data_IF_909100026597
#
_entry.id   IF_909100026597
#
_cell.length_a   1.000
_cell.length_b   1.000
_cell.length_c   1.000
_cell.angle_alpha   90.00
_cell.angle_beta   90.00
_cell.angle_gamma   90.00
#
_symmetry.space_group_name_H-M   'P 1'
#
loop_
_entity.id
_entity.type
_entity.pdbx_description
1 polymer ?
#
# COMPACT_ATOMS: atom_id res chain seq x y z
N UNK A 1 -24.99 28.78 -28.90
CA UNK A 1 -24.56 27.22 -28.60
C UNK A 1 -24.74 26.27 -29.46
N UNK A 2 -24.20 25.51 -29.78
CA UNK A 2 -24.58 24.12 -30.59
C UNK A 2 -25.02 23.41 -29.36
N UNK A 3 -26.31 22.22 -29.43
CA UNK A 3 -26.90 21.21 -29.00
C UNK A 3 -25.55 20.41 -27.99
N UNK A 4 -24.78 20.38 -28.99
CA UNK A 4 -23.84 19.36 -28.34
C UNK A 4 -23.29 20.54 -27.25
N UNK A 5 -22.81 21.52 -27.31
CA UNK A 5 -22.22 22.77 -26.12
C UNK A 5 -22.87 22.42 -24.87
N UNK A 6 -24.47 22.27 -24.94
CA UNK A 6 -25.75 22.58 -23.71
C UNK A 6 -25.19 21.13 -23.50
N UNK A 7 -25.33 20.01 -23.53
CA UNK A 7 -25.00 18.73 -23.29
C UNK A 7 -23.47 18.48 -22.76
N UNK A 8 -22.70 18.98 -23.13
CA UNK A 8 -21.32 18.84 -22.33
C UNK A 8 -21.38 19.89 -21.46
N UNK A 9 -21.66 20.98 -21.11
CA UNK A 9 -21.87 21.62 -19.50
C UNK A 9 -22.68 20.98 -18.96
N UNK A 10 -24.29 20.50 -19.39
CA UNK A 10 -24.99 19.32 -18.31
C UNK A 10 -24.28 18.25 -18.06
N UNK A 11 -23.53 17.37 -18.90
CA UNK A 11 -22.56 16.39 -18.17
C UNK A 11 -21.69 16.77 -17.50
N UNK A 12 -20.92 18.21 -17.57
CA UNK A 12 -19.70 18.16 -16.27
C UNK A 12 -20.61 19.14 -14.97
N UNK A 13 -21.75 19.87 -15.31
CA UNK A 13 -22.09 19.84 -13.97
C UNK A 13 -22.67 18.73 -13.31
N UNK A 14 -23.32 18.10 -13.93
CA UNK A 14 -24.20 16.66 -13.34
C UNK A 14 -22.99 15.38 -12.87
N UNK A 15 -21.89 15.77 -13.61
CA UNK A 15 -20.64 14.92 -13.26
C UNK A 15 -20.00 15.37 -11.78
N UNK A 16 -20.38 16.67 -11.03
CA UNK A 16 -19.65 17.31 -10.04
C UNK A 16 -20.53 16.98 -8.95
N UNK A 17 -19.37 16.61 -7.39
CA UNK A 17 -20.01 16.38 -5.89
C UNK A 17 -21.27 17.50 -5.89
N UNK A 18 -22.55 17.18 -5.54
CA UNK A 18 -23.36 17.87 -4.46
C UNK A 18 -23.31 17.54 -3.47
N UNK A 19 -23.95 18.70 -2.74
CA UNK A 19 -24.00 18.40 -1.25
C UNK A 19 -24.59 17.39 -0.73
N UNK A 20 -24.02 16.21 0.19
CA UNK A 20 -24.11 14.78 0.46
C UNK A 20 -25.56 15.16 2.13
N UNK A 21 -26.49 14.29 1.67
CA UNK A 21 -27.40 13.76 2.66
C UNK A 21 -26.55 13.46 3.45
N UNK A 22 -27.01 13.49 5.00
CA UNK A 22 -26.82 13.02 6.12
C UNK A 22 -25.35 13.48 6.90
N UNK A 23 -25.39 14.52 6.20
CA UNK A 23 -23.36 15.52 6.82
C UNK A 23 -23.65 15.78 8.20
N UNK A 24 -24.29 15.39 8.93
CA UNK A 24 -24.94 15.67 10.90
C UNK A 24 -24.06 14.29 11.09
N UNK A 25 -24.44 12.81 10.40
CA UNK A 25 -23.99 11.99 11.14
C UNK A 25 -22.38 11.74 10.16
N UNK A 26 -21.88 12.84 9.48
CA UNK A 26 -20.57 12.57 9.11
C UNK A 26 -20.49 11.97 7.54
N UNK A 27 -21.73 12.35 6.93
CA UNK A 27 -21.37 12.14 5.52
C UNK A 27 -20.53 13.32 4.64
N UNK A 28 -19.64 13.71 5.08
CA UNK A 28 -18.39 14.39 4.67
C UNK A 28 -17.66 14.21 3.54
N UNK A 29 -18.10 12.68 2.33
CA UNK A 29 -17.24 12.90 1.52
C UNK A 29 -18.59 12.99 -0.03
N UNK A 30 -18.10 14.31 -0.68
CA UNK A 30 -18.94 13.64 -2.09
C UNK A 30 -18.31 13.60 -3.12
N UNK A 31 -18.11 12.87 -4.03
CA UNK A 31 -16.67 12.45 -5.10
C UNK A 31 -17.31 12.57 -6.40
N UNK A 32 -18.54 12.91 -6.69
CA UNK A 32 -19.34 13.21 -8.27
C UNK A 32 -19.04 12.04 -8.77
N UNK A 33 -19.66 12.13 -9.88
CA UNK A 33 -19.06 10.87 -11.06
C UNK A 33 -17.37 10.95 -11.63
N UNK A 34 -16.97 10.06 -11.40
CA UNK A 34 -15.70 10.76 -12.04
C UNK A 34 -14.92 9.98 -13.17
N UNK A 35 -16.02 8.73 -13.83
CA UNK A 35 -15.64 8.47 -14.95
C UNK A 35 -16.21 9.64 -15.81
N UNK A 36 -17.61 9.52 -15.97
CA UNK A 36 -18.41 10.69 -16.45
C UNK A 36 -17.79 12.26 -16.72
N UNK A 37 -17.68 12.66 -15.58
CA UNK A 37 -16.43 13.92 -15.55
C UNK A 37 -15.08 13.35 -16.57
N UNK A 38 -14.30 12.85 -16.61
CA UNK A 38 -13.31 12.31 -17.47
C UNK A 38 -13.69 12.06 -19.02
N UNK A 39 -14.92 11.36 -19.53
CA UNK A 39 -15.58 11.35 -20.41
C UNK A 39 -16.37 12.76 -21.01
N UNK A 40 -16.85 13.40 -20.17
CA UNK A 40 -17.86 14.44 -20.74
C UNK A 40 -17.18 15.33 -22.14
N UNK A 41 -15.80 15.88 -21.93
CA UNK A 41 -15.80 16.11 -23.51
C UNK A 41 -14.90 15.06 -24.33
N UNK A 42 -15.07 14.21 -24.40
CA UNK A 42 -14.35 12.97 -25.19
C UNK A 42 -15.18 12.93 -26.62
N UNK A 43 -14.49 13.30 -27.57
CA UNK A 43 -14.65 13.12 -29.11
C UNK A 43 -15.20 14.63 -29.40
N UNK A 44 -15.47 15.70 -28.85
CA UNK A 44 -15.77 16.94 -28.72
C UNK A 44 -14.84 18.19 -28.71
N UNK A 45 -13.76 17.82 -28.06
CA UNK A 45 -12.39 17.98 -27.61
C UNK A 45 -11.62 19.34 -28.80
N UNK A 46 -11.70 19.14 -30.02
CA UNK A 46 -11.71 20.41 -30.96
C UNK A 46 -12.81 20.95 -31.32
N UNK A 47 -13.80 20.79 -30.87
CA UNK A 47 -14.42 21.61 -31.63
C UNK A 47 -15.00 22.61 -30.13
N UNK A 48 -14.65 22.08 -29.10
CA UNK A 48 -14.69 23.21 -27.68
C UNK A 48 -13.72 23.79 -27.66
N UNK A 49 -12.25 23.19 -27.72
CA UNK A 49 -10.95 23.85 -27.29
C UNK A 49 -10.55 23.42 -25.45
N UNK A 50 -11.11 22.86 -25.35
CA UNK A 50 -10.96 22.24 -23.64
C UNK A 50 -11.19 20.60 -23.63
N UNK A 51 -10.39 20.29 -22.75
CA UNK A 51 -10.75 18.89 -22.38
C UNK A 51 -11.67 18.42 -20.68
N UNK A 52 -12.23 17.81 -20.29
CA UNK A 52 -12.56 18.02 -19.00
C UNK A 52 -11.98 17.66 -17.85
N UNK A 53 -11.85 18.18 -16.96
CA UNK A 53 -11.24 17.69 -15.30
C UNK A 53 -11.75 17.53 -14.19
N UNK A 54 -11.59 16.45 -13.49
CA UNK A 54 -11.76 16.65 -12.12
C UNK A 54 -11.19 16.57 -11.38
N UNK A 55 -11.54 17.84 -10.11
CA UNK A 55 -10.65 18.17 -9.19
C UNK A 55 -11.23 17.65 -8.06
N UNK A 56 -10.44 17.01 -6.74
CA UNK A 56 -10.94 16.99 -5.54
C UNK A 56 -10.42 18.04 -4.70
N UNK A 57 -11.73 18.72 -4.17
CA UNK A 57 -10.99 19.73 -3.27
C UNK A 57 -11.57 19.47 -1.58
N UNK A 58 -10.59 19.69 -1.25
CA UNK A 58 -11.11 19.71 0.64
C UNK A 58 -11.31 21.19 1.30
N UNK A 59 -12.66 20.90 1.77
CA UNK A 59 -12.80 21.91 2.61
C UNK A 59 -12.45 21.71 4.90
N UNK A 60 -11.91 23.12 5.02
CA UNK A 60 -12.00 22.78 6.35
C UNK A 60 -12.94 23.80 7.01
N UNK A 61 -14.07 23.73 8.26
CA UNK A 61 -14.65 23.99 8.57
C UNK A 61 -14.58 24.27 10.21
N UNK A 62 -14.43 26.11 10.80
CA UNK A 62 -14.01 26.29 12.18
C UNK A 62 -15.18 27.78 12.57
N UNK A 63 -15.25 27.54 13.62
CA UNK A 63 -15.64 29.11 14.07
C UNK A 63 -14.88 30.25 14.61
N UNK A 64 -15.23 31.15 14.09
CA UNK A 64 -14.99 32.34 14.59
C UNK A 64 -15.77 32.84 16.32
N UNK A 65 -15.53 33.85 16.49
CA UNK A 65 -14.87 34.51 18.28
C UNK A 65 -16.29 35.75 18.13
N UNK A 66 -17.87 35.18 17.52
CA UNK A 66 -18.54 36.24 17.13
C UNK A 66 -19.97 36.35 18.17
N UNK A 67 -19.41 36.02 19.60
CA UNK A 67 -20.32 36.33 20.73
C UNK A 67 -20.71 34.93 21.22
N UNK A 68 -21.13 34.80 22.48
CA UNK A 68 -21.04 33.53 23.28
C UNK A 68 -21.96 32.31 22.99
N UNK A 69 -23.02 32.72 22.35
CA UNK A 69 -24.36 32.07 22.44
C UNK A 69 -24.17 31.53 21.01
N UNK A 70 -23.84 31.77 19.75
CA UNK A 70 -23.57 31.43 18.35
C UNK A 70 -22.46 30.36 18.30
N UNK A 71 -21.32 30.80 19.26
CA UNK A 71 -20.28 29.45 18.67
C UNK A 71 -20.54 28.46 19.35
N UNK A 72 -21.10 28.14 20.14
CA UNK A 72 -21.75 27.11 20.84
C UNK A 72 -22.54 25.66 20.61
N UNK A 73 -23.67 26.81 19.41
CA UNK A 73 -24.57 25.92 18.81
C UNK A 73 -23.80 25.58 17.40
N UNK A 74 -23.05 26.55 16.80
CA UNK A 74 -22.34 25.67 15.37
C UNK A 74 -21.28 24.74 15.98
N UNK A 75 -20.08 24.81 16.85
CA UNK A 75 -19.25 23.94 17.27
C UNK A 75 -19.88 22.75 17.52
N UNK A 76 -21.55 22.84 18.24
CA UNK A 76 -21.87 21.23 18.95
C UNK A 76 -22.07 20.66 16.69
N UNK A 77 -22.42 21.85 16.33
CA UNK A 77 -23.14 21.08 14.72
C UNK A 77 -21.63 20.42 14.15
N UNK A 78 -20.70 20.98 14.15
CA UNK A 78 -19.23 20.46 13.88
C UNK A 78 -18.79 19.46 14.45
N UNK A 79 -18.61 19.16 16.02
CA UNK A 79 -18.69 18.43 16.24
C UNK A 79 -19.71 16.90 15.73
N UNK A 80 -20.70 16.99 15.24
CA UNK A 80 -21.51 16.45 14.56
C UNK A 80 -20.98 15.82 13.53
N UNK A 81 -20.73 16.96 12.29
CA UNK A 81 -20.22 16.24 11.28
C UNK A 81 -18.80 15.85 11.45
N UNK A 82 -17.98 15.88 12.33
CA UNK A 82 -16.45 15.47 12.90
C UNK A 82 -16.73 14.30 13.98
N UNK A 83 -17.99 14.08 14.34
CA UNK A 83 -18.10 12.49 15.20
C UNK A 83 -16.69 12.98 16.53
N UNK A 84 -17.17 14.34 16.60
CA UNK A 84 -15.95 14.89 17.90
C UNK A 84 -14.53 14.85 17.64
N UNK A 85 -13.92 14.82 16.69
CA UNK A 85 -12.89 14.55 16.93
C UNK A 85 -11.97 15.82 16.03
N UNK A 86 -12.61 16.87 15.71
CA UNK A 86 -12.40 17.86 15.04
C UNK A 86 -11.18 18.60 15.98
N UNK A 87 -11.31 19.08 16.86
CA UNK A 87 -10.45 19.39 18.36
C UNK A 87 -9.31 18.25 18.32
N UNK A 88 -9.15 17.27 18.09
CA UNK A 88 -8.27 16.64 18.59
C UNK A 88 -7.23 16.42 16.86
N UNK A 89 -7.64 16.79 16.04
CA UNK A 89 -6.87 16.48 14.86
C UNK A 89 -6.49 17.80 14.26
N UNK A 90 -7.14 19.28 14.55
CA UNK A 90 -6.78 20.38 14.60
C UNK A 90 -5.42 20.66 14.84
N UNK A 91 -5.52 20.19 16.49
CA UNK A 91 -4.07 20.45 17.59
C UNK A 91 -2.77 19.89 17.42
N UNK A 92 -3.25 18.86 16.32
CA UNK A 92 -2.50 17.43 16.26
C UNK A 92 -1.60 17.55 14.59
N UNK A 93 -1.41 18.97 14.29
CA UNK A 93 -0.33 18.90 12.34
C UNK A 93 0.57 17.66 12.44
N UNK A 94 0.93 16.94 13.55
CA UNK A 94 1.42 15.57 13.42
C UNK A 94 0.37 14.20 13.83
N UNK A 95 -0.58 14.56 12.70
CA UNK A 95 -1.48 13.06 12.97
C UNK A 95 -0.82 12.01 13.18
N UNK A 96 -2.09 11.04 13.77
CA UNK A 96 -1.36 9.49 13.69
C UNK A 96 -1.70 9.27 12.19
N UNK A 97 -1.30 8.41 11.74
CA UNK A 97 -0.66 8.29 10.46
C UNK A 97 -1.71 7.55 9.69
N UNK A 98 -2.28 6.59 10.29
CA UNK A 98 -3.29 5.62 10.16
C UNK A 98 -4.80 5.72 10.23
N UNK A 99 -5.50 6.87 11.00
CA UNK A 99 -6.74 7.14 11.51
C UNK A 99 -7.27 8.30 10.04
N UNK A 100 -7.94 8.02 9.55
CA UNK A 100 -8.78 9.34 8.31
C UNK A 100 -9.07 10.48 8.66
N UNK A 101 -8.57 11.61 8.42
CA UNK A 101 -8.93 12.99 9.20
C UNK A 101 -10.35 13.30 8.71
N UNK A 102 -11.23 13.17 10.10
CA UNK A 102 -12.60 13.60 10.14
C UNK A 102 -13.02 14.91 10.13
N UNK A 103 -12.29 15.61 10.05
CA UNK A 103 -12.15 17.22 10.27
C UNK A 103 -12.26 17.66 8.50
N UNK A 104 -11.95 16.80 7.86
CA UNK A 104 -12.07 17.60 5.77
C UNK A 104 -12.92 17.01 5.40
N UNK A 105 -14.33 17.69 4.49
CA UNK A 105 -14.83 17.49 4.04
C UNK A 105 -14.24 17.72 2.50
N UNK A 106 -14.68 16.62 1.77
CA UNK A 106 -14.12 16.34 0.58
C UNK A 106 -15.23 16.54 -0.65
N UNK A 107 -15.08 17.23 -1.56
CA UNK A 107 -15.65 17.76 -2.83
C UNK A 107 -15.12 17.38 -4.05
N UNK A 108 -16.05 16.58 -4.96
CA UNK A 108 -15.64 16.55 -6.51
C UNK A 108 -16.02 17.99 -7.06
N UNK A 109 -15.50 18.53 -8.11
CA UNK A 109 -15.60 19.21 -9.39
C UNK A 109 -15.73 19.11 -10.45
N UNK A 110 -16.37 18.99 -11.34
CA UNK A 110 -15.82 18.61 -13.07
C UNK A 110 -15.51 20.33 -13.32
N UNK A 111 -14.60 20.35 -13.99
CA UNK A 111 -14.06 21.62 -14.69
C UNK A 111 -13.43 21.94 -16.31
N UNK A 112 -13.55 22.48 -17.13
CA UNK A 112 -12.51 23.05 -17.88
C UNK A 112 -11.05 22.32 -17.39
N UNK A 113 -10.20 21.75 -18.16
CA UNK A 113 -8.88 21.81 -18.14
C UNK A 113 -8.24 23.22 -18.45
N UNK A 114 -8.21 24.04 -18.62
CA UNK A 114 -8.03 25.49 -18.55
C UNK A 114 -8.12 25.99 -17.28
N UNK A 115 -8.73 25.63 -16.39
CA UNK A 115 -8.77 26.24 -14.75
C UNK A 115 -7.89 25.54 -14.16
N UNK A 116 -6.80 26.03 -13.37
CA UNK A 116 -5.97 25.36 -12.34
C UNK A 116 -6.48 25.54 -11.47
N UNK A 117 -5.62 24.71 -10.80
CA UNK A 117 -6.31 23.65 -9.01
C UNK A 117 -6.15 25.23 -8.49
N UNK A 118 -5.09 26.28 -8.60
CA UNK A 118 -4.81 27.24 -7.52
C UNK A 118 -6.06 28.20 -8.03
N UNK A 119 -6.79 28.46 -8.96
CA UNK A 119 -8.00 29.34 -9.99
C UNK A 119 -8.77 28.67 -9.06
N UNK A 120 -9.06 27.52 -9.04
CA UNK A 120 -10.45 26.78 -8.27
C UNK A 120 -10.15 27.58 -6.94
N UNK A 121 -9.20 26.97 -6.46
CA UNK A 121 -8.75 27.88 -4.88
C UNK A 121 -9.45 28.88 -4.64
N UNK A 122 -8.74 29.38 -5.20
CA UNK A 122 -8.99 31.31 -5.10
C UNK A 122 -10.32 31.68 -5.63
N UNK A 123 -10.94 30.71 -6.63
CA UNK A 123 -12.72 31.06 -6.46
C UNK A 123 -13.53 31.01 -5.70
N UNK A 124 -13.19 29.54 -5.13
CA UNK A 124 -14.34 28.73 -4.13
C UNK A 124 -13.96 29.63 -3.15
N UNK A 125 -12.20 29.95 -2.28
CA UNK A 125 -12.64 30.22 -1.44
C UNK A 125 -12.63 31.95 -1.25
N UNK A 126 -12.69 32.55 -2.15
CA UNK A 126 -13.67 33.76 -2.84
C UNK A 126 -15.40 33.62 -2.05
N UNK A 127 -16.04 32.55 -2.59
CA UNK A 127 -17.48 31.77 -2.73
C UNK A 127 -17.56 31.93 -1.29
N UNK A 128 -17.08 30.32 -0.51
CA UNK A 128 -16.99 30.51 1.22
C UNK A 128 -17.35 31.31 1.51
N UNK A 129 -15.87 32.43 1.85
CA UNK A 129 -16.20 33.38 2.41
C UNK A 129 -17.00 34.76 2.28
N UNK A 130 -17.79 35.04 1.65
CA UNK A 130 -18.88 35.58 0.82
C UNK A 130 -20.00 34.60 1.59
N UNK A 131 -20.22 33.23 1.37
CA UNK A 131 -21.06 32.67 1.83
C UNK A 131 -20.96 32.71 3.26
N UNK A 132 -20.20 32.64 4.34
CA UNK A 132 -20.13 32.40 5.59
C UNK A 132 -20.01 33.67 5.96
N UNK A 133 -19.37 35.03 5.44
CA UNK A 133 -19.59 36.35 6.11
C UNK A 133 -20.32 36.40 7.59
N UNK A 134 -21.25 35.92 7.32
CA UNK A 134 -23.00 36.63 8.78
C UNK A 134 -22.64 35.56 9.20
N UNK A 135 -22.48 33.87 9.23
CA UNK A 135 -22.98 32.93 9.96
C UNK A 135 -21.81 32.60 11.26
N UNK A 136 -21.20 33.21 11.17
CA UNK A 136 -19.56 32.89 12.22
C UNK A 136 -18.54 31.53 11.56
N UNK A 137 -18.90 31.13 10.45
CA UNK A 137 -18.46 29.85 10.37
C UNK A 137 -17.03 30.42 9.61
N UNK A 138 -16.06 30.01 9.36
CA UNK A 138 -14.71 29.98 8.46
C UNK A 138 -14.47 29.12 7.56
N UNK A 139 -14.28 29.11 6.35
CA UNK A 139 -14.30 27.67 5.57
C UNK A 139 -13.07 27.99 5.29
N UNK A 140 -11.78 26.99 5.05
CA UNK A 140 -10.88 27.03 4.33
C UNK A 140 -10.59 25.70 3.13
N UNK A 141 -10.62 26.15 2.07
CA UNK A 141 -10.17 25.93 0.85
C UNK A 141 -8.54 25.30 0.52
N UNK A 142 -8.75 24.30 -0.04
CA UNK A 142 -7.26 23.40 -0.20
C UNK A 142 -7.63 22.61 -1.72
N UNK A 143 -6.82 23.01 -2.81
CA UNK A 143 -6.89 22.08 -3.91
C UNK A 143 -5.42 21.83 -4.35
N UNK A 144 -4.95 20.73 -4.37
CA UNK A 144 -3.70 20.14 -4.20
C UNK A 144 -3.91 19.94 -6.04
N UNK A 145 -3.17 20.13 -6.47
CA UNK A 145 -2.53 20.44 -8.37
C UNK A 145 -2.63 18.52 -8.21
N UNK A 146 -2.04 18.17 -7.72
CA UNK A 146 -1.98 16.43 -7.93
C UNK A 146 -3.56 15.51 -7.91
N UNK A 147 -4.43 16.44 -6.85
CA UNK A 147 -6.08 15.90 -7.39
C UNK A 147 -6.75 16.40 -7.86
N UNK A 148 -6.64 17.10 -9.13
CA UNK A 148 -7.05 17.30 -10.25
C UNK A 148 -6.66 16.85 -11.53
N UNK A 149 -6.85 16.04 -11.82
CA UNK A 149 -7.05 15.05 -12.91
C UNK A 149 -7.48 15.13 -14.40
N UNK A 150 -7.24 14.85 -15.61
CA UNK A 150 -7.38 14.98 -16.91
C UNK A 150 -7.81 12.85 -17.11
N UNK A 151 -8.60 12.95 -18.42
CA UNK A 151 -8.76 12.16 -18.90
C UNK A 151 -7.51 11.67 -20.01
N UNK A 152 -6.82 10.90 -19.36
CA UNK A 152 -5.40 10.99 -19.80
C UNK A 152 -4.78 9.24 -19.68
N UNK A 153 -4.86 8.60 -20.50
CA UNK A 153 -4.20 6.92 -20.50
C UNK A 153 -2.42 7.30 -19.78
N UNK A 154 -2.45 7.04 -18.84
CA UNK A 154 -1.04 6.76 -18.25
C UNK A 154 -0.23 5.98 -18.72
N UNK A 155 0.65 7.01 -19.21
CA UNK A 155 1.94 6.92 -19.98
C UNK A 155 2.99 5.45 -19.39
N UNK A 156 3.23 4.73 -20.29
CA UNK A 156 4.00 3.30 -19.85
C UNK A 156 5.69 3.99 -19.79
N UNK A 157 5.96 4.26 -18.37
CA UNK A 157 7.44 4.72 -18.07
C UNK A 157 8.49 3.85 -18.42
N UNK A 158 10.03 4.30 -18.92
CA UNK A 158 10.71 3.34 -18.99
C UNK A 158 11.13 1.80 -18.59
N UNK A 159 10.87 2.47 -17.16
CA UNK A 159 10.47 1.57 -15.69
C UNK A 159 9.49 0.38 -15.48
N UNK A 160 8.52 0.67 -16.52
CA UNK A 160 7.11 -0.17 -16.03
C UNK A 160 7.37 -1.33 -17.52
N UNK A 161 7.62 -0.32 -18.47
CA UNK A 161 8.60 -1.79 -19.59
C UNK A 161 9.47 -2.89 -19.43
N UNK A 162 10.46 -2.47 -18.02
CA UNK A 162 11.19 -2.96 -18.23
C UNK A 162 11.13 -3.89 -17.13
N UNK A 163 9.48 -3.80 -15.65
CA UNK A 163 9.33 -4.69 -15.14
C UNK A 163 8.09 -5.24 -15.59
N UNK A 164 7.90 -5.20 -16.47
CA UNK A 164 6.83 -6.05 -17.56
C UNK A 164 7.46 -7.39 -18.63
N UNK A 165 8.40 -6.77 -19.11
CA UNK A 165 9.73 -7.24 -19.60
C UNK A 165 10.17 -8.78 -18.86
N UNK A 166 10.36 -8.81 -17.15
CA UNK A 166 10.85 -9.54 -16.28
C UNK A 166 9.49 -10.45 -16.13
N UNK A 167 8.23 -10.11 -15.77
CA UNK A 167 7.05 -10.67 -16.00
C UNK A 167 7.11 -11.40 -17.30
N UNK A 168 6.76 -11.21 -18.27
CA UNK A 168 7.12 -11.66 -19.58
C UNK A 168 8.06 -12.96 -19.67
N UNK A 169 9.31 -12.83 -19.07
CA UNK A 169 10.35 -13.61 -19.04
C UNK A 169 10.08 -14.72 -18.38
N UNK A 170 9.37 -14.07 -16.72
CA UNK A 170 9.06 -15.44 -15.84
C UNK A 170 8.04 -16.14 -16.26
N UNK A 171 7.03 -15.54 -17.17
CA UNK A 171 6.23 -16.63 -17.67
C UNK A 171 6.78 -17.72 -18.43
N UNK A 172 7.26 -17.09 -19.32
CA UNK A 172 7.69 -17.91 -20.76
C UNK A 172 8.61 -18.77 -19.87
N UNK A 173 9.54 -18.74 -18.92
CA UNK A 173 10.76 -19.48 -18.52
C UNK A 173 9.40 -20.32 -17.53
N UNK A 174 8.21 -20.09 -16.58
CA UNK A 174 7.57 -21.27 -16.51
C UNK A 174 6.95 -22.42 -17.41
N UNK A 175 6.12 -21.73 -18.30
CA UNK A 175 6.03 -22.78 -19.17
C UNK A 175 6.82 -23.57 -19.94
N UNK A 176 7.81 -23.36 -20.03
CA UNK A 176 8.99 -23.90 -20.49
C UNK A 176 9.12 -25.11 -19.64
N UNK A 177 9.75 -24.65 -18.71
CA UNK A 177 9.85 -25.87 -17.36
C UNK A 177 8.79 -26.55 -17.20
N UNK A 178 7.51 -26.13 -16.89
CA UNK A 178 6.59 -27.07 -17.18
C UNK A 178 6.50 -28.17 -18.12
N UNK A 179 6.36 -27.43 -19.60
CA UNK A 179 6.67 -28.07 -20.77
C UNK A 179 7.13 -29.14 -20.83
N UNK A 180 8.55 -28.94 -20.36
CA UNK A 180 9.59 -29.97 -20.08
C UNK A 180 9.30 -31.07 -19.47
N UNK A 181 8.66 -30.11 -17.97
CA UNK A 181 8.55 -31.58 -16.96
C UNK A 181 7.17 -32.40 -17.27
N UNK A 182 6.22 -32.06 -18.07
CA UNK A 182 4.78 -32.68 -18.72
C UNK A 182 5.80 -33.57 -19.53
N UNK A 183 7.03 -33.42 -20.73
CA UNK A 183 7.26 -34.05 -21.89
C UNK A 183 8.03 -35.21 -21.16
N UNK A 184 9.06 -34.63 -20.00
CA UNK A 184 9.91 -35.95 -19.21
C UNK A 184 9.32 -37.18 -18.63
N UNK A 185 7.60 -36.43 -17.90
CA UNK A 185 6.89 -37.41 -17.20
C UNK A 185 6.12 -38.42 -18.14
N UNK A 186 5.72 -38.22 -19.39
CA UNK A 186 4.98 -38.92 -20.12
C UNK A 186 6.25 -39.86 -20.90
N UNK A 187 7.42 -39.01 -21.37
CA UNK A 187 8.63 -39.80 -21.54
C UNK A 187 9.13 -41.03 -20.63
N UNK A 188 8.90 -40.52 -19.02
CA UNK A 188 9.16 -42.24 -17.94
C UNK A 188 7.83 -42.98 -18.07
N UNK A 189 6.61 -42.41 -18.56
CA UNK A 189 5.68 -43.58 -18.18
C UNK A 189 5.83 -44.19 -19.62
N UNK A 190 6.31 -44.19 -20.25
CA UNK A 190 6.82 -45.21 -21.67
C UNK A 190 7.66 -46.09 -21.23
N UNK A 191 8.84 -45.57 -20.32
CA UNK A 191 9.60 -46.19 -19.94
C UNK A 191 10.21 -46.43 -18.73
N UNK A 192 10.14 -47.61 -18.13
CA UNK A 192 9.76 -48.14 -16.74
C UNK A 192 11.07 -48.79 -17.23
N UNK A 193 11.59 -47.99 -15.76
CA UNK A 193 13.37 -48.28 -15.41
C UNK A 193 14.30 -47.44 -15.68
N UNK A 194 15.01 -46.84 -14.84
CA UNK A 194 16.22 -46.34 -14.84
C UNK A 194 16.28 -44.69 -15.63
N UNK A 195 16.57 -43.88 -14.56
CA UNK A 195 16.53 -42.66 -14.73
C UNK A 195 17.71 -41.48 -13.70
N UNK A 196 18.72 -41.75 -13.25
CA UNK A 196 19.55 -41.05 -12.27
C UNK A 196 19.08 -39.65 -12.30
N UNK A 197 18.56 -38.50 -11.18
CA UNK A 197 18.47 -37.28 -11.48
C UNK A 197 19.39 -36.99 -11.71
N UNK A 198 20.00 -36.51 -12.62
CA UNK A 198 21.60 -35.67 -12.97
C UNK A 198 21.12 -34.61 -12.41
N UNK A 199 21.85 -33.36 -11.71
CA UNK A 199 21.38 -32.25 -11.23
C UNK A 199 21.14 -31.01 -12.04
N UNK A 200 21.51 -31.23 -13.71
CA UNK A 200 20.87 -30.47 -14.73
C UNK A 200 19.05 -30.38 -14.82
N UNK A 201 18.54 -31.97 -14.59
CA UNK A 201 17.03 -32.30 -14.58
C UNK A 201 16.53 -31.65 -13.33
N UNK A 202 16.77 -31.28 -12.08
CA UNK A 202 16.37 -30.39 -10.89
C UNK A 202 16.04 -29.04 -11.06
N UNK A 203 17.19 -28.46 -11.98
CA UNK A 203 17.46 -26.82 -12.20
C UNK A 203 16.26 -26.55 -13.77
N UNK A 204 16.13 -27.63 -14.29
CA UNK A 204 14.76 -26.99 -15.78
C UNK A 204 13.88 -27.47 -15.03
N UNK A 205 13.50 -28.55 -14.04
CA UNK A 205 12.21 -28.63 -13.59
C UNK A 205 12.02 -27.82 -12.38
N UNK A 206 12.89 -26.70 -11.68
CA UNK A 206 12.30 -25.72 -10.86
C UNK A 206 11.21 -24.80 -11.12
N UNK A 207 10.91 -24.36 -11.98
CA UNK A 207 9.89 -23.65 -12.26
C UNK A 207 8.58 -23.91 -12.75
N UNK A 208 8.55 -25.27 -12.56
CA UNK A 208 7.49 -26.24 -12.96
C UNK A 208 6.48 -26.50 -12.36
N UNK A 209 5.09 -25.61 -12.63
CA UNK A 209 4.11 -25.25 -12.30
C UNK A 209 3.54 -26.38 -11.64
N UNK A 210 2.95 -27.93 -12.53
CA UNK A 210 2.53 -28.51 -12.10
C UNK A 210 3.35 -29.30 -10.30
N UNK A 211 4.47 -29.71 -10.57
CA UNK A 211 5.75 -30.11 -9.85
C UNK A 211 5.12 -29.39 -8.63
N UNK A 212 5.46 -27.59 -8.31
CA UNK A 212 5.62 -26.84 -7.35
C UNK A 212 4.10 -26.58 -6.95
N UNK A 213 2.91 -26.66 -7.75
CA UNK A 213 1.48 -26.75 -6.90
C UNK A 213 1.66 -28.21 -6.74
N UNK A 214 1.56 -29.47 -7.02
CA UNK A 214 1.35 -30.46 -6.45
C UNK A 214 2.58 -30.33 -4.96
N UNK A 215 3.50 -30.13 -5.01
CA UNK A 215 4.19 -30.03 -3.45
C UNK A 215 3.51 -28.84 -2.55
N UNK A 216 2.69 -27.61 -2.96
CA UNK A 216 2.15 -26.78 -1.98
C UNK A 216 0.73 -27.86 -2.08
N UNK A 217 0.24 -28.16 -2.58
CA UNK A 217 -1.42 -29.06 -2.14
C UNK A 217 -0.93 -30.16 -1.59
N UNK A 218 0.06 -30.37 -1.26
CA UNK A 218 0.20 -31.51 -0.54
C UNK A 218 -0.07 -31.68 1.46
N UNK A 219 -0.91 -31.89 1.78
CA UNK A 219 -1.64 -31.21 3.08
C UNK A 219 -0.82 -32.60 3.87
N UNK A 220 -0.03 -33.23 3.64
CA UNK A 220 0.69 -34.32 4.86
C UNK A 220 1.56 -33.78 5.65
N UNK A 221 1.04 -33.45 6.82
CA UNK A 221 1.34 -33.01 8.12
C UNK A 221 2.62 -34.14 8.61
N UNK A 222 3.99 -34.00 9.10
CA UNK A 222 4.45 -34.30 9.57
C UNK A 222 4.03 -35.38 11.01
N UNK A 223 4.47 -35.91 11.39
CA UNK A 223 3.90 -36.59 13.19
C UNK A 223 4.75 -35.66 14.11
N UNK A 224 6.11 -35.13 13.89
CA UNK A 224 6.74 -33.80 14.41
C UNK A 224 5.96 -33.01 14.52
N UNK A 225 5.10 -32.67 14.49
CA UNK A 225 4.18 -31.33 14.00
C UNK A 225 3.27 -31.22 15.40
N UNK A 226 3.24 -30.09 16.34
CA UNK A 226 2.25 -29.78 17.37
C UNK A 226 0.96 -29.44 16.56
N UNK A 227 0.15 -30.85 16.24
CA UNK A 227 -1.40 -30.68 16.05
C UNK A 227 -2.56 -29.43 15.97
N UNK A 228 -2.20 -29.46 17.52
CA UNK A 228 -3.27 -28.61 18.00
C UNK A 228 -2.93 -27.50 18.06
N UNK A 229 -1.42 -26.64 17.61
CA UNK A 229 -1.59 -25.27 17.39
C UNK A 229 -1.50 -24.90 15.80
N UNK A 230 -1.32 -25.72 15.27
CA UNK A 230 -1.69 -25.69 13.49
C UNK A 230 -3.48 -25.02 13.60
N UNK A 231 -3.71 -25.65 14.25
CA UNK A 231 -5.46 -25.14 14.03
C UNK A 231 -5.43 -23.74 14.78
N UNK A 232 -4.41 -23.23 16.05
CA UNK A 232 -4.94 -21.90 16.52
C UNK A 232 -4.13 -21.04 15.14
N UNK A 233 -3.32 -20.77 14.56
CA UNK A 233 -2.32 -20.75 13.49
C UNK A 233 -3.37 -20.32 12.51
N UNK A 234 -4.22 -21.33 12.21
CA UNK A 234 -5.52 -21.09 10.81
C UNK A 234 -6.23 -20.07 11.34
N UNK A 235 -6.82 -19.99 12.59
CA UNK A 235 -7.65 -19.18 13.70
C UNK A 235 -6.78 -17.90 13.69
N UNK A 236 -5.88 -17.47 14.27
CA UNK A 236 -4.79 -16.08 14.22
C UNK A 236 -5.22 -15.69 12.43
N UNK A 237 -4.55 -16.49 11.64
CA UNK A 237 -4.49 -15.91 10.13
C UNK A 237 -5.45 -15.70 10.00
N UNK A 238 -6.75 -15.78 9.98
CA UNK A 238 -8.27 -15.21 9.94
C UNK A 238 -8.54 -14.46 10.50
N UNK A 239 -8.23 -14.27 11.52
CA UNK A 239 -8.35 -13.11 12.25
C UNK A 239 -7.18 -11.41 11.65
N UNK A 240 -6.18 -12.03 11.45
CA UNK A 240 -5.01 -10.90 10.76
C UNK A 240 -5.89 -10.74 9.15
N UNK A 241 -6.10 -12.01 8.57
CA UNK A 241 -6.86 -11.27 7.62
C UNK A 241 -8.29 -10.44 7.83
N UNK A 242 -9.33 -10.73 8.60
CA UNK A 242 -10.41 -9.95 8.96
C UNK A 242 -9.94 -8.33 9.50
N UNK A 243 -8.54 -8.36 10.25
CA UNK A 243 -7.95 -7.23 10.69
C UNK A 243 -7.82 -5.82 9.47
N UNK A 244 -6.67 -6.42 8.47
CA UNK A 244 -6.29 -5.84 7.40
C UNK A 244 -7.78 -5.66 6.87
N UNK A 245 -8.92 -6.24 6.35
CA UNK A 245 -9.98 -6.04 6.14
C UNK A 245 -10.67 -4.41 6.33
N UNK A 246 -10.79 -4.95 7.58
CA UNK A 246 -11.69 -3.54 8.37
C UNK A 246 -10.93 -2.67 8.28
N UNK A 247 -9.56 -2.57 8.36
CA UNK A 247 -8.50 -1.34 8.14
C UNK A 247 -8.54 -0.40 7.31
N UNK A 248 -8.80 -1.65 5.57
CA UNK A 248 -9.43 -0.89 4.18
C UNK A 248 -10.46 -0.38 4.26
N UNK A 249 -11.37 -1.61 5.04
CA UNK A 249 -12.63 -0.35 4.94
C UNK A 249 -12.83 0.70 5.73
N UNK A 250 -12.31 1.06 6.64
CA UNK A 250 -11.72 2.08 7.42
C UNK A 250 -11.82 3.57 6.41
N UNK A 251 -10.86 3.69 5.35
CA UNK A 251 -10.31 4.62 4.29
C UNK A 251 -11.34 4.51 3.80
N UNK A 252 -12.64 4.01 2.71
CA UNK A 252 -13.70 3.97 1.71
C UNK A 252 -14.68 5.64 2.38
N UNK A 253 -15.36 5.94 1.24
CA UNK A 253 -16.51 6.78 1.78
C UNK A 253 -17.68 6.42 2.71
N UNK A 254 -17.36 6.79 4.00
CA UNK A 254 -18.62 6.28 5.20
C UNK A 254 -19.68 7.53 4.90
N UNK A 255 -21.34 7.63 5.36
CA UNK A 255 -22.26 7.96 5.10
C UNK A 255 -22.41 8.36 6.65
N UNK A 256 -22.05 7.12 7.17
CA UNK A 256 -22.82 7.65 8.95
C UNK A 256 -20.73 7.59 10.07
N UNK A 257 -20.07 8.34 9.71
CA UNK A 257 -18.89 8.11 10.85
C UNK A 257 -19.21 7.67 11.70
N UNK A 258 -20.15 8.48 12.74
CA UNK A 258 -20.25 8.19 14.08
C UNK A 258 -20.52 6.83 14.64
N UNK A 259 -21.38 5.90 13.63
CA UNK A 259 -21.33 4.71 13.53
C UNK A 259 -19.51 3.65 13.82
N UNK A 260 -18.96 4.37 12.86
CA UNK A 260 -17.59 3.86 12.57
C UNK A 260 -16.93 4.36 14.06
N UNK A 261 -16.98 5.53 14.79
CA UNK A 261 -16.12 5.90 15.60
C UNK A 261 -16.94 5.13 17.23
N UNK A 262 -17.82 4.72 17.07
CA UNK A 262 -18.92 3.98 18.36
C UNK A 262 -18.46 2.30 18.18
N UNK A 263 -18.77 1.54 16.83
CA UNK A 263 -17.81 0.44 16.65
C UNK A 263 -16.57 0.24 17.03
N UNK A 264 -15.40 1.41 16.87
CA UNK A 264 -13.93 1.44 17.39
C UNK A 264 -13.90 1.53 18.68
N UNK A 265 -15.01 2.00 19.59
CA UNK A 265 -15.05 2.34 21.18
C UNK A 265 -15.31 1.15 21.65
N UNK A 266 -16.33 0.32 20.89
CA UNK A 266 -17.41 -0.90 21.54
C UNK A 266 -16.53 -1.99 21.96
N UNK A 267 -16.40 -2.51 23.24
CA UNK A 267 -15.10 -3.50 23.18
C UNK A 267 -15.90 -4.52 23.06
N UNK A 268 -16.89 -5.24 22.69
CA UNK A 268 -17.16 -6.25 22.05
C UNK A 268 -16.54 -6.67 20.39
N UNK A 269 -16.24 -5.51 19.64
CA UNK A 269 -15.88 -5.30 18.51
C UNK A 269 -14.07 -4.56 18.49
N UNK A 270 -13.65 -3.96 19.93
CA UNK A 270 -12.55 -3.97 19.52
C UNK A 270 -11.44 -5.09 19.39
N UNK A 271 -11.83 -6.62 19.96
CA UNK A 271 -10.98 -7.97 19.62
C UNK A 271 -10.70 -8.12 17.87
N UNK A 272 -11.66 -7.93 17.64
CA UNK A 272 -11.67 -7.99 15.67
C UNK A 272 -11.06 -6.50 15.04
N UNK A 273 -10.21 -5.74 15.60
CA UNK A 273 -9.78 -4.26 15.71
C UNK A 273 -8.41 -3.92 16.22
N UNK A 274 -8.42 -4.59 17.03
CA UNK A 274 -6.82 -4.55 17.73
C UNK A 274 -5.69 -5.18 17.40
N UNK A 275 -5.41 -4.88 16.12
CA UNK A 275 -4.15 -4.91 15.26
C UNK A 275 -3.14 -5.58 15.45
N UNK A 276 -2.43 -5.48 16.97
CA UNK A 276 -1.64 -5.56 17.44
C UNK A 276 -1.55 -6.70 18.25
N UNK A 277 -2.37 -6.72 19.27
CA UNK A 277 -2.65 -8.20 19.73
C UNK A 277 -2.48 -9.44 18.76
N UNK A 278 -3.33 -9.10 17.41
CA UNK A 278 -3.71 -10.24 16.72
C UNK A 278 -2.38 -10.61 16.25
N UNK A 279 -1.34 -9.85 16.30
CA UNK A 279 -0.04 -10.01 15.08
C UNK A 279 1.03 -10.73 15.96
N UNK A 280 0.84 -10.11 17.26
CA UNK A 280 1.57 -10.36 18.61
C UNK A 280 1.36 -12.16 19.07
N UNK A 281 -0.02 -12.59 18.88
CA UNK A 281 -0.33 -13.70 19.16
C UNK A 281 0.03 -14.55 17.70
N UNK A 282 -0.21 -14.30 16.76
CA UNK A 282 0.37 -15.19 15.47
C UNK A 282 1.81 -15.15 15.38
N UNK A 283 2.72 -14.15 15.38
CA UNK A 283 3.69 -14.52 15.34
C UNK A 283 4.73 -15.40 16.44
N UNK A 284 4.00 -15.30 17.90
CA UNK A 284 4.61 -16.09 19.31
C UNK A 284 4.38 -17.27 18.90
N UNK A 285 3.06 -17.76 18.24
CA UNK A 285 2.88 -19.49 17.88
C UNK A 285 3.76 -19.89 16.26
N UNK A 286 3.86 -18.84 15.64
CA UNK A 286 5.24 -18.87 15.04
C UNK A 286 6.58 -19.49 15.22
N UNK A 287 6.82 -18.68 16.57
CA UNK A 287 8.53 -19.18 17.08
C UNK A 287 7.94 -20.23 18.02
N UNK A 288 7.08 -20.53 18.76
CA UNK A 288 6.90 -21.81 19.50
C UNK A 288 7.02 -23.00 18.69
N UNK A 289 6.43 -22.95 17.61
CA UNK A 289 6.32 -23.85 16.43
C UNK A 289 7.72 -24.36 16.19
N UNK A 290 7.99 -23.22 15.79
CA UNK A 290 9.66 -23.27 14.94
C UNK A 290 10.74 -23.76 15.91
N UNK A 291 10.61 -23.26 17.57
CA UNK A 291 11.50 -23.84 18.26
C UNK A 291 11.61 -24.78 18.60
N UNK A 292 10.15 -25.67 18.63
CA UNK A 292 10.02 -27.21 19.00
C UNK A 292 10.64 -27.95 17.69
N UNK A 293 10.69 -27.73 16.55
CA UNK A 293 10.47 -28.37 15.24
C UNK A 293 12.46 -28.33 15.21
N UNK A 294 12.80 -27.50 15.34
CA UNK A 294 14.51 -27.05 15.74
C UNK A 294 14.95 -27.81 16.99
N UNK A 295 14.07 -28.13 17.85
CA UNK A 295 14.53 -29.01 18.88
C UNK A 295 14.58 -30.11 18.72
N UNK A 296 13.21 -31.26 17.53
CA UNK A 296 13.53 -32.21 17.54
C UNK A 296 14.34 -32.64 16.53
N UNK A 297 14.88 -31.87 15.64
CA UNK A 297 16.02 -32.09 14.67
C UNK A 297 16.91 -32.13 15.05
N UNK A 298 17.35 -31.26 16.39
CA UNK A 298 18.62 -31.73 16.90
C UNK A 298 18.97 -32.94 17.70
N UNK A 299 17.90 -33.36 18.73
CA UNK A 299 17.24 -34.44 19.14
C UNK A 299 17.69 -35.52 18.09
N UNK A 300 17.27 -35.90 16.96
CA UNK A 300 16.90 -36.99 16.52
C UNK A 300 18.50 -37.11 15.71
N UNK A 301 19.46 -35.94 15.63
CA UNK A 301 20.55 -35.99 14.40
C UNK A 301 19.98 -35.84 13.63
N UNK A 302 19.14 -35.53 12.85
CA UNK A 302 18.89 -35.77 11.21
C UNK A 302 18.90 -34.04 10.93
N UNK A 303 19.48 -33.07 11.65
CA UNK A 303 19.90 -31.96 11.61
C UNK A 303 20.57 -31.30 10.10
N UNK A 304 19.97 -31.57 8.68
CA UNK A 304 20.06 -31.12 7.41
C UNK A 304 20.93 -29.69 7.56
N UNK A 305 22.11 -29.18 8.04
CA UNK A 305 22.49 -27.78 7.57
C UNK A 305 21.71 -27.21 6.93
N UNK A 306 20.98 -27.19 5.38
CA UNK A 306 20.33 -26.72 4.70
C UNK A 306 18.84 -26.33 5.04
N UNK A 307 18.19 -26.91 6.00
CA UNK A 307 16.93 -26.72 5.99
C UNK A 307 16.49 -25.72 7.36
N UNK A 308 16.86 -25.78 8.13
CA UNK A 308 17.19 -25.06 9.28
C UNK A 308 17.22 -23.63 9.00
N UNK A 309 18.25 -23.59 8.25
CA UNK A 309 18.56 -22.39 7.87
C UNK A 309 17.98 -21.55 6.72
N UNK A 310 16.48 -22.06 6.09
CA UNK A 310 15.68 -21.57 5.00
C UNK A 310 14.33 -21.04 5.60
N UNK A 311 14.20 -21.01 7.06
CA UNK A 311 12.40 -20.54 7.98
C UNK A 311 12.39 -19.36 8.69
N UNK A 312 13.58 -18.77 8.06
CA UNK A 312 13.86 -17.23 9.22
C UNK A 312 13.12 -15.53 9.05
N UNK A 313 12.35 -15.70 7.93
CA UNK A 313 12.16 -13.76 7.94
C UNK A 313 10.37 -13.30 7.49
N UNK A 314 10.13 -12.49 8.24
CA UNK A 314 8.97 -11.46 8.33
C UNK A 314 8.29 -11.22 10.14
N UNK A 315 8.38 -9.76 9.72
CA UNK A 315 7.93 -8.38 9.76
C UNK A 315 6.18 -8.24 10.34
N UNK A 316 6.60 -7.53 11.39
CA UNK A 316 6.76 -6.69 11.86
C UNK A 316 6.49 -6.08 13.43
N UNK A 317 7.52 -4.58 13.86
CA UNK A 317 6.79 -4.76 15.41
C UNK A 317 7.08 -5.53 16.83
N UNK A 318 6.25 -7.00 16.54
CA UNK A 318 6.49 -7.03 17.98
C UNK A 318 7.74 -8.53 17.39
N UNK A 319 8.34 -8.19 16.23
CA UNK A 319 9.27 -8.73 15.60
C UNK A 319 10.86 -9.18 16.75
N UNK A 320 11.04 -8.06 17.99
CA UNK A 320 11.80 -8.10 18.66
C UNK A 320 11.85 -9.37 20.02
N UNK A 321 10.33 -9.99 20.29
CA UNK A 321 10.09 -11.11 20.93
C UNK A 321 10.64 -12.13 19.97
N UNK A 322 10.28 -12.02 18.69
CA UNK A 322 10.42 -13.18 17.84
C UNK A 322 12.32 -13.12 17.39
N UNK A 323 12.72 -12.20 17.28
CA UNK A 323 14.10 -11.72 17.59
C UNK A 323 14.81 -12.48 18.59
N UNK A 324 14.28 -11.85 19.79
CA UNK A 324 15.26 -12.12 20.47
C UNK A 324 14.98 -13.88 21.05
N UNK A 325 14.31 -14.67 21.11
CA UNK A 325 13.83 -15.96 20.79
C UNK A 325 14.65 -16.61 19.50
N UNK A 326 14.78 -16.30 18.50
CA UNK A 326 15.07 -17.07 17.31
C UNK A 326 16.85 -16.26 17.66
N UNK A 327 17.04 -15.17 18.43
CA UNK A 327 18.71 -14.79 18.39
C UNK A 327 18.62 -15.79 19.14
N UNK A 328 18.46 -15.77 20.29
CA UNK A 328 19.03 -16.62 21.49
C UNK A 328 18.84 -17.76 20.76
N UNK A 329 18.02 -18.69 20.08
CA UNK A 329 18.44 -19.98 19.35
C UNK A 329 19.67 -19.72 18.28
N UNK A 330 19.46 -19.04 17.80
CA UNK A 330 20.84 -18.33 17.00
C UNK A 330 22.17 -18.73 17.44
N UNK A 331 22.65 -18.16 18.86
CA UNK A 331 23.69 -17.71 19.21
C UNK A 331 24.06 -18.77 20.31
N UNK A 332 22.95 -20.00 20.71
CA UNK A 332 23.33 -21.17 21.04
C UNK A 332 23.57 -21.69 19.50
N UNK A 333 23.31 -22.19 18.95
CA UNK A 333 23.49 -22.39 17.60
C UNK A 333 24.85 -22.23 17.47
N UNK A 334 24.97 -21.15 17.09
CA UNK A 334 26.73 -20.55 17.08
C UNK A 334 27.63 -20.77 17.91
N UNK A 335 27.67 -20.69 19.31
CA UNK A 335 27.80 -21.60 20.02
C UNK A 335 28.75 -22.25 19.69
N UNK A 336 27.88 -23.38 19.79
CA UNK A 336 27.91 -24.93 19.18
C UNK A 336 28.75 -24.62 17.91
N UNK A 337 28.60 -24.08 16.78
CA UNK A 337 29.47 -24.03 15.15
C UNK A 337 30.90 -23.39 15.87
N UNK A 338 31.39 -22.61 16.59
CA UNK A 338 31.82 -22.06 16.93
C UNK A 338 33.52 -23.04 17.64
N UNK A 339 32.69 -23.72 18.43
CA UNK A 339 33.26 -24.98 18.77
C UNK A 339 34.29 -25.82 17.94
N UNK A 340 33.33 -26.21 16.53
CA UNK A 340 33.72 -26.93 15.80
C UNK A 340 34.79 -25.98 15.00
N UNK A 341 34.66 -24.55 14.40
CA UNK A 341 35.38 -23.83 13.61
C UNK A 341 34.65 -23.71 12.23
N UNK A 342 33.38 -24.27 11.99
CA UNK A 342 33.64 -24.10 10.73
C UNK A 342 32.60 -22.90 9.87
N UNK A 343 32.42 -22.20 11.05
CA UNK A 343 31.00 -20.73 10.71
C UNK A 343 31.84 -19.72 9.94
N UNK A 344 31.65 -19.44 8.66
CA UNK A 344 31.54 -18.34 7.74
C UNK A 344 30.28 -17.43 7.52
N UNK A 345 31.09 -16.57 8.51
CA UNK A 345 29.97 -15.57 8.71
C UNK A 345 29.50 -14.59 7.11
N UNK A 346 30.17 -13.94 6.81
CA UNK A 346 30.14 -13.88 5.42
C UNK A 346 29.38 -14.22 4.27
N UNK A 347 29.58 -15.74 4.27
CA UNK A 347 28.66 -16.41 3.08
C UNK A 347 27.43 -16.78 3.81
N UNK A 348 26.84 -16.80 5.07
CA UNK A 348 25.68 -16.48 5.37
C UNK A 348 24.92 -15.56 5.41
N UNK A 349 25.52 -14.16 5.23
CA UNK A 349 24.89 -13.04 4.99
C UNK A 349 24.73 -13.02 3.24
N UNK A 350 25.58 -13.31 2.64
CA UNK A 350 25.39 -13.41 0.97
C UNK A 350 24.46 -14.13 0.94
N UNK A 351 24.04 -15.37 1.59
CA UNK A 351 23.21 -16.21 1.39
C UNK A 351 21.31 -15.80 1.66
N UNK A 352 21.53 -15.33 2.66
CA UNK A 352 20.19 -14.44 2.67
C UNK A 352 19.96 -13.15 2.26
N UNK A 353 21.07 -12.31 1.51
CA UNK A 353 20.55 -11.20 0.24
C UNK A 353 20.58 -12.14 -0.67
N UNK A 354 20.78 -12.90 -1.33
CA UNK A 354 20.83 -13.84 -2.85
C UNK A 354 19.13 -14.44 -2.60
N UNK A 355 18.82 -14.66 -1.29
CA UNK A 355 17.30 -15.15 -1.02
C UNK A 355 15.98 -14.38 -0.85
N UNK A 356 16.28 -13.26 0.06
CA UNK A 356 15.40 -12.40 0.39
C UNK A 356 14.86 -11.26 -0.53
N UNK A 357 15.95 -10.70 -1.10
CA UNK A 357 16.30 -9.65 -2.61
C UNK A 357 15.84 -9.61 -3.25
N UNK A 358 15.55 -10.94 -3.97
CA UNK A 358 14.95 -11.48 -5.22
C UNK A 358 13.14 -11.08 -5.24
N UNK A 359 12.72 -11.91 -4.35
CA UNK A 359 11.27 -12.18 -4.09
C UNK A 359 10.73 -10.24 -3.61
N UNK A 360 11.59 -9.68 -2.42
CA UNK A 360 11.42 -8.23 -2.35
C UNK A 360 11.26 -7.27 -3.64
N UNK A 361 12.39 -7.59 -4.25
CA UNK A 361 12.65 -6.79 -5.54
C UNK A 361 11.45 -6.91 -6.44
N UNK A 362 10.89 -8.27 -7.14
CA UNK A 362 9.42 -8.39 -7.50
C UNK A 362 8.44 -7.74 -6.79
N UNK A 363 7.99 -7.59 -5.36
CA UNK A 363 7.43 -7.11 -4.60
C UNK A 363 7.61 -5.46 -4.66
N UNK A 364 8.41 -4.87 -4.86
CA UNK A 364 8.75 -3.35 -4.87
C UNK A 364 8.58 -2.69 -6.79
N UNK A 365 9.07 -3.76 -7.49
CA UNK A 365 8.83 -4.04 -8.93
C UNK A 365 7.47 -3.63 -9.23
N UNK A 366 6.42 -4.53 -8.58
CA UNK A 366 4.90 -4.87 -8.69
C UNK A 366 3.97 -3.74 -7.94
N UNK A 367 4.54 -3.33 -6.72
CA UNK A 367 4.08 -1.92 -6.28
C UNK A 367 4.61 -0.45 -7.08
N UNK A 368 5.47 -0.32 -7.82
CA UNK A 368 5.81 0.41 -8.33
C UNK A 368 5.61 0.99 -10.02
N UNK A 369 5.28 -0.25 -10.47
CA UNK A 369 4.99 -0.27 -11.67
C UNK A 369 3.46 -0.75 -11.65
N UNK A 370 3.05 -2.36 -11.42
CA UNK A 370 1.79 -2.87 -12.11
C UNK A 370 0.85 -2.63 -11.07
N UNK A 371 0.39 -2.60 -9.74
CA UNK A 371 -0.34 -1.87 -9.13
C UNK A 371 -1.50 -0.06 -9.49
N UNK A 372 -0.35 0.71 -10.21
CA UNK A 372 -0.65 1.97 -10.87
C UNK A 372 -1.63 1.57 -12.34
N UNK A 373 -1.26 0.32 -12.76
CA UNK A 373 -2.13 0.23 -13.55
C UNK A 373 -3.75 -0.55 -13.18
N UNK A 374 -3.69 -1.18 -12.71
CA UNK A 374 -5.11 -2.09 -11.94
C UNK A 374 -6.07 -1.42 -11.67
N UNK A 375 -6.32 0.12 -11.66
CA UNK A 375 -7.70 0.66 -11.71
C UNK A 375 -7.37 2.19 -11.71
N UNK A 376 -8.47 2.45 -11.37
CA UNK A 376 -8.53 4.01 -11.68
C UNK A 376 -9.70 4.71 -11.08
N UNK A 377 -9.74 6.04 -10.45
CA UNK A 377 -10.79 6.36 -9.60
C UNK A 377 -10.49 7.76 -8.52
N UNK A 378 -11.67 8.70 -7.88
CA UNK A 378 -10.76 9.65 -7.65
C UNK A 378 -10.13 9.59 -6.72
N UNK A 379 -9.77 8.87 -5.84
CA UNK A 379 -8.58 8.70 -4.62
C UNK A 379 -7.41 8.05 -5.25
N UNK A 380 -8.09 7.27 -6.45
CA UNK A 380 -6.44 6.17 -6.75
C UNK A 380 -5.10 6.91 -7.17
N UNK A 381 -4.92 8.40 -7.47
CA UNK A 381 -3.78 8.81 -7.65
C UNK A 381 -3.48 9.08 -5.89
N UNK A 382 -3.85 9.61 -4.82
CA UNK A 382 -3.64 10.00 -3.93
C UNK A 382 -3.03 8.47 -3.14
N UNK A 383 -3.83 7.74 -3.26
CA UNK A 383 -4.00 6.29 -2.52
C UNK A 383 -2.81 5.33 -3.01
N UNK A 384 -2.76 5.21 -4.25
CA UNK A 384 -1.86 4.66 -5.39
C UNK A 384 -0.33 4.60 -5.69
N UNK A 385 -0.56 5.87 -6.47
CA UNK A 385 -0.06 6.26 -7.25
C UNK A 385 1.23 7.36 -6.44
N UNK A 386 1.11 7.99 -5.70
CA UNK A 386 1.76 8.89 -4.85
C UNK A 386 2.19 7.74 -4.47
N UNK A 387 1.92 6.80 -3.37
CA UNK A 387 2.86 5.43 -2.64
C UNK A 387 3.61 4.90 -4.05
N UNK A 388 3.47 4.69 -4.94
CA UNK A 388 3.48 4.13 -5.96
C UNK A 388 5.31 4.62 -6.56
N UNK A 389 5.06 6.08 -6.50
CA UNK A 389 6.10 7.41 -7.05
C UNK A 389 7.06 7.01 -5.81
N UNK A 390 7.06 7.38 -4.66
CA UNK A 390 7.87 7.27 -3.90
C UNK A 390 8.33 6.00 -3.46
N UNK A 391 7.68 5.02 -3.67
CA UNK A 391 8.81 3.61 -4.24
C UNK A 391 9.48 3.98 -5.72
N UNK A 392 9.13 4.08 -6.64
CA UNK A 392 10.18 4.34 -7.88
C UNK A 392 11.11 5.21 -7.62
N UNK A 393 11.03 5.84 -6.85
CA UNK A 393 12.40 7.26 -6.26
C UNK A 393 13.09 6.59 -5.46
N UNK A 394 12.59 5.75 -4.18
CA UNK A 394 13.54 4.96 -2.89
C UNK A 394 13.70 3.68 -2.88
N UNK A 395 13.14 3.06 -4.52
CA UNK A 395 13.29 1.59 -4.64
C UNK A 395 14.71 1.03 -3.49
N UNK A 396 15.95 1.71 -4.36
CA UNK A 396 17.28 1.56 -3.91
C UNK A 396 17.67 0.93 -2.43
N UNK A 397 16.81 2.08 -1.42
CA UNK A 397 16.87 2.05 0.00
C UNK A 397 16.11 0.67 0.75
N UNK A 398 15.10 0.40 -0.05
CA UNK A 398 14.24 -0.76 0.05
C UNK A 398 15.58 -2.04 -0.18
N UNK A 399 15.87 -1.94 -1.15
CA UNK A 399 16.99 -3.16 -1.64
C UNK A 399 18.27 -3.08 -0.53
N UNK A 400 18.70 -2.08 -0.04
CA UNK A 400 19.63 -2.18 0.84
C UNK A 400 19.17 -2.83 2.25
N UNK A 401 17.86 -2.37 2.29
CA UNK A 401 17.18 -2.85 3.96
C UNK A 401 17.85 -1.41 4.98
N UNK A 402 18.04 -0.56 3.91
CA UNK A 402 18.32 0.77 4.83
C UNK A 402 16.85 1.71 5.33
N UNK A 403 16.02 1.60 4.99
CA UNK A 403 14.75 2.56 4.89
C UNK A 403 14.53 2.51 5.89
N UNK A 404 14.77 2.15 7.00
CA UNK A 404 14.35 2.62 8.81
C UNK A 404 15.54 3.58 8.98
N UNK A 405 16.60 3.53 8.65
CA UNK A 405 17.64 4.63 8.95
C UNK A 405 18.20 5.56 8.57
N UNK A 406 17.44 6.03 7.17
CA UNK A 406 17.34 7.11 6.01
C UNK A 406 16.25 7.79 6.22
N UNK A 407 16.53 8.97 6.92
CA UNK A 407 15.11 9.93 6.81
C UNK A 407 14.85 10.07 5.00
N UNK A 408 14.06 9.42 4.32
CA UNK A 408 13.60 9.76 3.05
C UNK A 408 13.34 11.31 2.57
N UNK A 409 13.02 11.79 4.08
CA UNK A 409 12.48 13.31 3.39
C UNK A 409 14.33 14.12 3.52
N UNK A 410 14.77 13.97 4.13
CA UNK A 410 16.01 14.62 3.62
C UNK A 410 16.80 13.99 2.96
N UNK A 411 16.70 12.73 2.57
CA UNK A 411 17.92 12.68 1.86
C UNK A 411 16.76 13.13 -0.12
N UNK A 412 15.63 13.34 -0.10
CA UNK A 412 15.44 13.30 -1.61
C UNK A 412 15.50 14.96 -1.46
N UNK A 413 15.21 16.04 -0.82
CA UNK A 413 15.69 17.19 -0.50
C UNK A 413 17.12 17.68 -0.79
N UNK A 414 18.20 16.69 -0.21
CA UNK A 414 19.78 16.77 0.08
C UNK A 414 19.75 16.45 -1.47
N UNK A 415 19.99 15.49 -1.84
CA UNK A 415 19.89 15.20 -3.91
C UNK A 415 19.31 16.29 -4.80
N UNK A 416 18.46 16.79 -4.57
CA UNK A 416 17.71 17.93 -4.86
C UNK A 416 18.57 19.15 -4.80
N UNK A 417 18.90 19.04 -3.65
CA UNK A 417 20.19 20.89 -4.14
C UNK A 417 21.11 20.40 -4.29
N UNK A 418 21.69 19.38 -4.49
CA UNK A 418 23.20 18.56 -4.94
C UNK A 418 23.07 18.52 -6.71
N UNK A 419 21.75 18.28 -6.85
CA UNK A 419 21.33 18.29 -8.44
C UNK A 419 21.26 19.72 -9.46
N UNK A 420 20.50 20.81 -8.30
CA UNK A 420 20.07 22.51 -8.74
C UNK A 420 22.08 22.46 -8.58
N UNK A 421 22.57 22.62 -7.50
CA UNK A 421 24.06 22.89 -7.37
C UNK A 421 24.97 22.86 -8.15
N UNK A 422 25.10 21.19 -8.98
CA UNK A 422 25.40 20.44 -9.88
C UNK A 422 25.29 21.36 -11.47
N UNK A 423 23.75 21.38 -11.25
CA UNK A 423 23.49 22.05 -12.61
C UNK A 423 24.16 23.72 -12.41
N UNK A 424 24.01 24.15 -11.77
CA UNK A 424 24.81 26.12 -11.83
C UNK A 424 26.00 25.93 -11.92
N UNK A 425 26.93 24.52 -11.50
CA UNK A 425 28.35 24.16 -11.46
C UNK A 425 28.85 24.57 -12.87
N UNK A 426 27.77 23.44 -13.67
CA UNK A 426 28.05 23.26 -14.96
C UNK A 426 27.67 24.54 -15.73
N UNK A 427 26.62 25.11 -15.51
CA UNK A 427 26.29 26.85 -16.33
C UNK A 427 27.36 27.95 -16.02
N UNK A 428 28.05 28.00 -14.71
CA UNK A 428 29.04 28.39 -14.71
C UNK A 428 30.50 28.11 -15.49
N UNK A 429 31.07 26.93 -15.66
CA UNK A 429 32.23 26.45 -16.39
C UNK A 429 32.15 26.52 -17.96
N UNK A 430 30.54 27.10 -18.78
CA UNK A 430 30.23 27.16 -19.68
C UNK A 430 30.39 29.23 -20.21
N UNK A 431 30.28 29.72 -18.95
CA UNK A 431 30.35 31.11 -19.27
C UNK A 431 31.76 31.68 -19.16
N UNK A 432 32.81 31.03 -18.45
CA UNK A 432 34.23 31.17 -18.44
C UNK A 432 34.68 30.90 -19.76
#
# INVERSE_FOLDING_TARGET
>A
MTSVSVLVYVTVLDSSGSIPSGILEGNIRSLGNYDECLSATAGYEKSLGFTSQYCLTMLRMDTVDKGSGGKVTLDRILDMMTSGRRHREWNNHKGLSYLPECSRFEMALCLPSSCSAKDLEATLGRLAKEATKDTGLHVEVNVEESACQVSSQMKLRKGDIFFFSIIIFLVVLTAASSTYHLIQTRKKKDKIITAVEGTSNKLLTAFSLPNNFRKLFNFYVPEETIKNIDSIRFLSTLWVMFTHKSFSAMQEPWSNKAFLSETVKDISKMVFHNSMLDVDTFFLLGGVVRSYTMLNQLDHKEFGYFTGFIHRYLSMLDVDTFFLLGGVVRSYTMLNQLDHKEFGYFTGFIHRYLRLTPPYALMIGFFSTVVVYCGSGPIWYRGVVVQSDWCRENWFLNLLYVNNYIDNQRLVSTIHKLIQKRSKDHEHDLVS
#
